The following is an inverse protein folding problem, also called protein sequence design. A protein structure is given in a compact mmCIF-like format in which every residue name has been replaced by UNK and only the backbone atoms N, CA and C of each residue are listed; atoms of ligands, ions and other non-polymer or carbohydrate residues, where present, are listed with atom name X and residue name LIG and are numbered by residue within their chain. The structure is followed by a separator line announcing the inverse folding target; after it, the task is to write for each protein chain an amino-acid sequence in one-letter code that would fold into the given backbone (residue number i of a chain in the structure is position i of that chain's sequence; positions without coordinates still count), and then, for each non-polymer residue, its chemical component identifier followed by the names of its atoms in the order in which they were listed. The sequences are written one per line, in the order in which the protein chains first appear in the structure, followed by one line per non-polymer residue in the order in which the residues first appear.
data_IF_449018874314
#
_entry.id   IF_449018874314
#
_cell.length_a   1.000
_cell.length_b   1.000
_cell.length_c   1.000
_cell.angle_alpha   90.00
_cell.angle_beta   90.00
_cell.angle_gamma   90.00
#
_symmetry.space_group_name_H-M   'P 1'
#
loop_
_entity.id
_entity.type
_entity.pdbx_description
1 polymer ?
#
# COMPACT_ATOMS: atom_id res chain seq x y z
N UNK A 1 -24.08 -34.51 13.11
CA UNK A 1 -22.82 -34.43 13.78
C UNK A 1 -21.86 -33.43 12.97
N UNK A 2 -21.33 -34.12 11.62
CA UNK A 2 -20.82 -33.37 10.93
C UNK A 2 -21.42 -31.50 10.52
N UNK A 3 -22.10 -31.60 9.99
CA UNK A 3 -22.85 -30.38 9.63
C UNK A 3 -22.98 -29.56 11.32
N UNK A 4 -22.90 -29.29 12.40
CA UNK A 4 -22.68 -29.05 13.69
C UNK A 4 -21.18 -28.03 13.36
N UNK A 5 -20.44 -29.39 13.41
CA UNK A 5 -18.85 -28.99 13.32
C UNK A 5 -18.72 -27.71 12.29
N UNK A 6 -18.80 -28.27 10.84
CA UNK A 6 -18.81 -26.98 10.01
C UNK A 6 -19.41 -25.84 10.30
N UNK A 7 -21.09 -25.65 10.88
CA UNK A 7 -21.30 -24.26 11.37
C UNK A 7 -20.46 -23.39 12.53
N UNK A 8 -19.90 -24.54 13.37
CA UNK A 8 -19.15 -23.88 14.50
C UNK A 8 -17.69 -23.23 13.67
N UNK A 9 -16.84 -23.90 12.99
CA UNK A 9 -16.21 -23.57 11.98
C UNK A 9 -16.33 -22.04 11.35
N UNK A 10 -16.86 -21.89 10.96
CA UNK A 10 -17.63 -20.81 10.31
C UNK A 10 -17.82 -19.94 10.57
N UNK A 11 -18.67 -19.73 11.73
CA UNK A 11 -19.10 -19.00 13.15
C UNK A 11 -17.87 -18.55 14.03
N UNK A 12 -16.70 -19.06 13.87
CA UNK A 12 -15.40 -18.60 14.43
C UNK A 12 -14.23 -18.24 13.73
N UNK A 13 -14.29 -18.86 12.46
CA UNK A 13 -13.06 -18.77 11.48
C UNK A 13 -13.39 -17.79 10.33
N UNK A 14 -14.65 -17.80 9.93
CA UNK A 14 -15.05 -16.65 8.35
C UNK A 14 -14.90 -15.24 8.33
N UNK A 15 -14.97 -14.76 8.09
CA UNK A 15 -14.70 -13.11 7.66
C UNK A 15 -15.70 -12.52 8.00
N UNK A 16 -15.75 -11.58 8.82
CA UNK A 16 -17.06 -11.14 8.88
C UNK A 16 -17.76 -9.57 7.44
N UNK A 17 -18.09 -9.98 7.20
CA UNK A 17 -17.92 -8.66 6.26
C UNK A 17 -19.20 -7.62 6.50
N UNK A 18 -18.47 -6.42 6.21
CA UNK A 18 -19.39 -4.72 6.32
C UNK A 18 -19.82 -4.64 4.67
N UNK A 19 -20.95 -5.37 5.30
CA UNK A 19 -22.01 -5.16 4.02
C UNK A 19 -22.31 -3.75 3.55
N UNK A 20 -22.11 -2.39 3.98
CA UNK A 20 -22.67 -1.56 3.83
C UNK A 20 -21.09 -0.77 3.31
N UNK A 21 -20.12 -1.26 2.96
CA UNK A 21 -19.05 -1.44 2.32
C UNK A 21 -19.10 -1.39 0.71
N UNK A 22 -19.82 -1.94 0.63
CA UNK A 22 -19.64 -3.08 -0.63
C UNK A 22 -20.74 -2.44 -1.30
N UNK A 23 -21.72 -1.89 -0.85
CA UNK A 23 -23.23 -2.31 -1.68
C UNK A 23 -23.56 -0.78 -2.55
N UNK A 24 -22.58 0.20 -1.99
CA UNK A 24 -23.04 1.62 -2.68
C UNK A 24 -21.55 2.41 -3.37
N UNK A 25 -21.86 2.75 -4.57
CA UNK A 25 -20.84 2.96 -5.67
C UNK A 25 -19.86 4.07 -5.17
N UNK A 26 -20.86 5.20 -4.08
CA UNK A 26 -20.94 6.11 -3.80
C UNK A 26 -19.93 6.16 -2.24
N UNK A 27 -19.46 4.96 -1.81
CA UNK A 27 -19.30 4.82 -0.43
C UNK A 27 -17.61 5.30 0.15
N UNK A 28 -17.14 6.14 0.43
CA UNK A 28 -16.29 6.76 0.97
C UNK A 28 -15.74 5.64 1.92
N UNK A 29 -13.98 5.15 1.17
CA UNK A 29 -13.13 4.29 1.91
C UNK A 29 -11.94 5.29 2.12
N UNK A 30 -11.16 4.93 3.08
CA UNK A 30 -9.75 5.31 3.31
C UNK A 30 -9.09 5.10 2.66
N UNK A 31 -8.12 6.15 2.13
CA UNK A 31 -6.84 6.11 1.25
C UNK A 31 -5.67 5.08 1.74
N UNK A 32 -5.30 4.58 0.67
CA UNK A 32 -3.97 3.91 1.18
C UNK A 32 -3.01 4.74 1.32
N UNK A 33 -1.67 4.59 2.13
CA UNK A 33 -1.01 5.56 2.74
C UNK A 33 -1.40 6.49 3.78
N UNK A 34 -2.79 6.79 4.06
CA UNK A 34 -3.20 7.60 5.19
C UNK A 34 -2.55 7.20 6.63
N UNK A 35 -2.63 8.50 7.56
CA UNK A 35 -2.13 8.09 8.56
C UNK A 35 -3.49 7.93 9.68
N UNK A 36 -3.40 7.18 10.40
CA UNK A 36 -4.65 6.43 11.28
C UNK A 36 -4.82 7.65 12.78
N UNK A 37 -5.58 8.14 12.34
CA UNK A 37 -5.75 9.33 13.63
C UNK A 37 -5.11 8.97 15.26
N UNK A 38 -5.56 8.01 15.42
CA UNK A 38 -5.16 7.40 17.12
C UNK A 38 -4.01 6.73 16.88
N UNK A 39 -3.92 5.96 16.39
CA UNK A 39 -2.36 5.19 16.04
C UNK A 39 -1.30 5.72 15.66
N UNK A 40 -1.04 6.71 14.54
CA UNK A 40 0.00 7.17 13.80
C UNK A 40 -0.10 6.57 12.90
N UNK A 41 -0.02 4.78 12.97
CA UNK A 41 0.22 4.24 11.83
C UNK A 41 -0.30 4.48 10.11
N UNK A 42 0.56 3.89 9.50
CA UNK A 42 0.71 4.54 8.14
C UNK A 42 -0.83 3.09 7.41
N UNK A 43 -1.41 3.53 6.68
CA UNK A 43 -2.28 2.38 6.08
C UNK A 43 -1.46 1.73 4.94
N UNK A 44 -0.94 1.17 5.38
CA UNK A 44 0.24 0.15 4.53
C UNK A 44 -0.46 -0.82 3.63
N UNK A 45 -0.03 -1.65 2.09
CA UNK A 45 -0.63 -2.32 1.19
C UNK A 45 0.13 -3.38 1.77
N UNK A 46 -0.70 -4.91 1.99
CA UNK A 46 -0.05 -6.02 2.43
C UNK A 46 0.63 -6.66 1.11
N UNK A 47 1.47 -7.45 1.77
CA UNK A 47 2.14 -8.47 0.95
C UNK A 47 1.54 -9.94 1.06
N UNK A 48 0.86 -10.27 -0.14
CA UNK A 48 -0.07 -11.40 -0.35
C UNK A 48 0.48 -12.92 -0.24
N UNK A 49 2.18 -12.75 -0.88
CA UNK A 49 2.52 -13.84 -0.42
C UNK A 49 3.84 -13.60 0.70
N UNK A 50 3.45 -13.09 1.38
CA UNK A 50 4.19 -12.58 3.07
C UNK A 50 2.88 -12.96 4.34
N UNK A 51 1.78 -12.79 4.03
CA UNK A 51 1.16 -12.91 4.73
C UNK A 51 0.75 -13.23 6.35
N UNK A 52 0.99 -14.32 6.46
CA UNK A 52 1.30 -14.93 7.85
C UNK A 52 2.43 -14.12 8.57
N UNK A 53 2.87 -13.66 7.94
CA UNK A 53 4.26 -12.72 8.59
C UNK A 53 3.98 -11.05 8.91
N UNK A 54 2.39 -10.95 8.15
CA UNK A 54 2.15 -9.47 8.35
C UNK A 54 1.83 -9.24 9.93
N UNK A 55 2.44 -8.01 10.54
CA UNK A 55 2.48 -7.67 12.07
C UNK A 55 1.72 -6.21 11.99
N UNK A 56 0.56 -5.97 12.02
CA UNK A 56 -0.26 -4.78 12.77
C UNK A 56 0.84 -3.93 13.57
N UNK A 57 1.06 -4.23 14.06
CA UNK A 57 1.94 -3.26 15.08
C UNK A 57 3.26 -2.92 14.92
N UNK A 58 3.98 -3.65 14.15
CA UNK A 58 5.22 -3.64 13.47
C UNK A 58 5.42 -2.27 12.06
N UNK A 59 3.42 -2.46 11.44
CA UNK A 59 3.69 -0.96 10.89
C UNK A 59 3.91 0.36 11.05
N UNK A 60 5.12 0.69 10.41
CA UNK A 60 5.59 2.33 10.88
C UNK A 60 4.28 3.09 10.94
N UNK A 61 4.47 4.38 12.10
CA UNK A 61 4.16 5.40 12.49
C UNK A 61 4.63 7.12 11.44
N UNK A 62 3.93 8.07 11.47
CA UNK A 62 4.32 9.00 10.83
C UNK A 62 5.19 9.76 11.50
N UNK A 63 5.44 9.75 13.25
CA UNK A 63 6.06 9.92 13.68
C UNK A 63 7.61 9.42 13.78
N UNK A 64 7.42 7.62 13.30
CA UNK A 64 9.00 6.88 13.43
C UNK A 64 9.59 7.55 11.74
N UNK A 65 8.65 7.49 10.81
CA UNK A 65 9.46 7.75 9.66
C UNK A 65 9.52 9.42 9.24
N UNK A 66 8.95 10.51 10.04
CA UNK A 66 9.68 11.85 10.46
C UNK A 66 10.85 11.79 11.22
N UNK A 67 11.21 10.82 12.13
CA UNK A 67 12.69 10.76 12.61
C UNK A 67 13.56 9.86 11.73
N UNK A 68 13.24 8.92 10.89
CA UNK A 68 14.13 8.30 9.90
C UNK A 68 14.74 9.76 8.77
N UNK A 69 13.88 10.54 8.75
CA UNK A 69 14.20 11.28 7.71
C UNK A 69 14.88 12.45 7.94
N UNK A 70 14.57 12.87 9.08
CA UNK A 70 15.34 14.03 9.91
C UNK A 70 16.71 13.30 10.06
N UNK A 71 16.97 11.99 10.27
CA UNK A 71 18.56 11.09 10.51
C UNK A 71 19.13 11.21 9.13
N UNK A 72 18.53 10.71 8.54
CA UNK A 72 19.24 10.92 7.04
C UNK A 72 19.28 12.48 6.64
N UNK A 73 19.08 13.15 6.68
CA UNK A 73 19.18 14.58 6.39
C UNK A 73 20.32 15.41 7.09
N UNK A 74 20.77 14.64 8.39
CA UNK A 74 21.89 14.86 9.30
C UNK A 74 23.13 14.80 9.08
N UNK A 75 23.19 13.54 8.14
CA UNK A 75 23.86 12.58 7.41
C UNK A 75 24.51 12.69 6.54
N UNK A 76 23.62 13.69 5.15
CA UNK A 76 24.04 14.29 4.05
C UNK A 76 24.22 15.68 4.67
N UNK A 77 24.29 16.10 5.73
CA UNK A 77 25.26 17.75 5.79
C UNK A 77 26.48 17.77 6.21
N UNK A 78 27.51 16.59 6.13
CA UNK A 78 28.75 16.93 6.00
C UNK A 78 29.58 16.54 4.66
N UNK A 79 28.39 16.32 3.66
CA UNK A 79 28.93 15.96 2.37
C UNK A 79 28.17 16.46 0.96
N UNK A 80 28.67 17.73 0.31
CA UNK A 80 28.15 18.46 -0.58
C UNK A 80 26.66 18.26 -1.48
N UNK A 81 26.48 19.74 -0.94
CA UNK A 81 25.44 20.61 -1.72
C UNK A 81 25.45 20.34 -3.16
N UNK A 82 24.52 19.37 -3.35
CA UNK A 82 24.10 18.84 -4.88
C UNK A 82 23.32 20.06 -5.20
N UNK A 83 23.67 21.04 -5.70
CA UNK A 83 22.93 22.38 -6.40
C UNK A 83 22.14 21.54 -7.66
N UNK A 84 20.92 21.92 -7.48
CA UNK A 84 20.06 21.67 -8.75
C UNK A 84 18.73 21.25 -8.86
N UNK A 85 18.65 20.17 -7.77
CA UNK A 85 17.13 19.59 -8.08
C UNK A 85 16.16 20.29 -7.09
N UNK A 86 14.68 20.57 -7.51
CA UNK A 86 13.87 21.05 -6.70
C UNK A 86 13.80 20.21 -5.27
N UNK A 87 13.50 21.10 -4.21
CA UNK A 87 13.29 20.64 -2.97
C UNK A 87 12.29 19.75 -2.83
N UNK A 88 11.42 19.40 -3.51
CA UNK A 88 9.95 18.69 -3.25
C UNK A 88 10.39 17.26 -4.53
N UNK A 89 11.64 17.48 -4.98
CA UNK A 89 12.26 16.21 -5.47
C UNK A 89 13.53 15.24 -4.84
N UNK A 90 14.25 15.54 -3.89
CA UNK A 90 14.69 15.71 -3.03
C UNK A 90 14.14 14.38 -1.94
N UNK A 91 12.95 15.64 -1.08
CA UNK A 91 12.33 15.00 -0.42
C UNK A 91 11.18 13.39 -0.61
N UNK A 92 11.07 13.55 -2.10
CA UNK A 92 10.37 12.70 -3.00
C UNK A 92 11.07 11.27 -3.06
N UNK A 93 12.17 10.99 -2.79
CA UNK A 93 13.16 10.13 -3.21
C UNK A 93 14.07 9.49 -1.18
N UNK A 94 13.36 10.29 -0.66
CA UNK A 94 13.89 10.02 0.72
C UNK A 94 13.32 8.99 1.53
N UNK A 95 11.79 8.86 1.17
CA UNK A 95 11.41 8.12 1.67
C UNK A 95 11.86 6.48 1.32
N UNK A 96 12.49 6.14 0.35
CA UNK A 96 13.52 5.00 -0.43
C UNK A 96 14.53 5.02 0.86
N UNK A 97 14.87 5.35 1.88
CA UNK A 97 15.46 5.32 3.22
C UNK A 97 14.47 5.23 4.41
N UNK A 98 13.51 5.07 4.03
CA UNK A 98 12.57 4.76 5.56
C UNK A 98 11.96 3.35 5.49
N UNK A 99 11.92 3.48 6.59
CA UNK A 99 10.84 1.51 6.63
C UNK A 99 8.99 1.87 6.01
N UNK A 100 9.33 2.67 4.99
CA UNK A 100 7.72 2.90 4.47
C UNK A 100 8.39 2.77 3.38
N UNK A 101 9.46 2.30 2.57
CA UNK A 101 10.00 1.95 1.20
C UNK A 101 9.57 0.29 0.54
N UNK A 102 9.16 -0.48 1.94
CA UNK A 102 8.88 -1.97 1.33
C UNK A 102 7.55 -1.91 1.09
N UNK A 103 6.77 -1.19 1.95
CA UNK A 103 5.28 -0.85 1.40
C UNK A 103 5.14 -0.57 0.42
N UNK A 104 5.94 0.78 -0.62
CA UNK A 104 5.37 1.37 -1.37
C UNK A 104 5.87 0.05 -2.83
N UNK A 105 7.07 -0.87 -1.99
CA UNK A 105 7.72 -1.47 -3.50
C UNK A 105 6.17 -2.38 -3.45
N UNK A 106 5.52 -2.83 -2.63
CA UNK A 106 4.09 -3.95 -2.89
C UNK A 106 3.28 -3.07 -3.88
N UNK A 107 2.94 -1.82 -3.35
CA UNK A 107 2.11 -0.75 -4.04
C UNK A 107 2.71 -0.90 -5.91
N UNK A 108 3.97 -0.50 -6.06
CA UNK A 108 4.48 -0.62 -7.41
C UNK A 108 4.11 -1.59 -8.16
N UNK A 109 4.50 -2.88 -7.47
CA UNK A 109 3.85 -4.51 -8.36
C UNK A 109 2.60 -4.40 -8.52
N UNK A 110 1.76 -3.59 -7.48
CA UNK A 110 0.41 -4.07 -7.76
C UNK A 110 0.12 -3.08 -8.96
N UNK A 111 0.75 -1.98 -8.71
CA UNK A 111 0.24 -0.69 -10.29
C UNK A 111 0.87 -1.41 -11.61
N UNK A 112 2.05 -1.99 -11.71
CA UNK A 112 2.74 -2.71 -12.66
C UNK A 112 1.79 -4.03 -13.85
N UNK A 113 1.42 -4.56 -12.53
CA UNK A 113 0.55 -6.09 -12.85
C UNK A 113 -0.95 -5.55 -13.16
N UNK A 114 -1.83 -4.13 -12.69
CA UNK A 114 -2.63 -3.27 -13.43
C UNK A 114 -2.21 -2.84 -15.44
N UNK A 115 -1.04 -2.01 -15.07
CA UNK A 115 -0.71 -1.69 -16.29
C UNK A 115 -0.73 -2.79 -17.41
N UNK A 116 -0.15 -3.74 -17.18
CA UNK A 116 0.12 -4.87 -17.95
C UNK A 116 -1.42 -5.22 -18.21
N UNK A 117 -1.95 -5.89 -17.38
CA UNK A 117 -4.07 -6.01 -17.51
C UNK A 117 -4.61 -5.20 -18.37
N UNK A 118 -3.95 -3.90 -18.05
CA UNK A 118 -5.16 -2.83 -18.99
C UNK A 118 -4.69 -2.81 -20.36
N UNK A 119 -3.17 -2.95 -20.49
CA UNK A 119 -2.79 -2.51 -21.56
C UNK A 119 -3.11 -4.24 -22.70
N UNK A 120 -3.31 -5.02 -21.90
CA UNK A 120 -3.54 -6.46 -22.62
C UNK A 120 -5.36 -6.79 -23.17
N UNK A 121 -6.06 -6.22 -22.66
CA UNK A 121 -7.19 -5.53 -22.50
C UNK A 121 -7.57 -4.25 -23.70
N UNK A 122 -6.75 -3.21 -23.90
CA UNK A 122 -6.93 -2.90 -25.06
C UNK A 122 -6.37 -3.36 -26.00
N UNK A 123 -5.26 -3.99 -26.31
CA UNK A 123 -5.04 -4.76 -27.40
C UNK A 123 -6.06 -5.49 -27.86
N UNK A 124 -7.08 -6.40 -27.08
CA UNK A 124 -8.08 -7.61 -27.14
C UNK A 124 -9.08 -6.43 -28.24
N UNK A 125 -9.40 -5.38 -27.21
CA UNK A 125 -10.24 -4.53 -27.93
C UNK A 125 -10.16 -3.61 -29.38
N UNK A 126 -9.19 -3.54 -30.08
CA UNK A 126 -8.52 -2.64 -31.03
C UNK A 126 -8.80 -3.97 -31.76
N UNK A 127 -7.86 -5.37 -32.00
CA UNK A 127 -8.19 -6.36 -32.15
C UNK A 127 -9.62 -6.43 -32.72
N UNK A 128 -10.94 -6.50 -31.75
CA UNK A 128 -11.95 -6.96 -32.17
C UNK A 128 -12.89 -5.63 -32.30
N UNK A 129 -12.15 -4.52 -32.66
CA UNK A 129 -12.65 -3.31 -33.22
C UNK A 129 -12.24 -3.26 -34.82
N UNK A 130 -10.92 -3.99 -35.32
CA UNK A 130 -10.48 -4.19 -36.57
C UNK A 130 -9.85 -2.75 -36.95
N UNK A 131 -9.77 -1.68 -35.74
CA UNK A 131 -9.03 -0.42 -35.74
C UNK A 131 -7.52 -0.35 -35.77
N UNK A 132 -7.03 -0.50 -36.99
CA UNK A 132 -5.55 -1.00 -36.70
C UNK A 132 -4.87 0.74 -37.24
#
# INVERSE_FOLDING_TARGET
MLQAERVIMLQYCFPRLDMNVSKGINHLLKSPFSVHPKTGRISVPIDLKKLDDFDPFAVPTISNLCHELDMIGKDEGNGKETEGLPESSRKSRDYKKTSLAPYVKVFEQFLEEMEKSYKGQRLKNSDMQMDF
#
